data_IF_075731389186
#
_entry.id   IF_075731389186
#
_cell.length_a   1.000
_cell.length_b   1.000
_cell.length_c   1.000
_cell.angle_alpha   90.00
_cell.angle_beta   90.00
_cell.angle_gamma   90.00
#
_symmetry.space_group_name_H-M   'P 1'
#
loop_
_entity.id
_entity.type
_entity.pdbx_description
1 polymer ?
#
# COMPACT_ATOMS: atom_id res chain seq x y z
N UNK A 1 7.84 2.17 -12.84
CA UNK A 1 8.45 3.32 -11.28
C UNK A 1 6.93 3.35 -10.68
N UNK A 2 6.20 3.92 -10.56
CA UNK A 2 4.84 4.46 -9.92
C UNK A 2 4.16 2.80 -9.29
N UNK A 3 4.21 1.70 -9.93
CA UNK A 3 3.04 0.67 -9.92
C UNK A 3 4.19 -0.20 -8.76
N UNK A 4 5.88 -0.20 -9.23
CA UNK A 4 6.86 -1.19 -8.18
C UNK A 4 7.15 -0.64 -7.05
N UNK A 5 6.81 0.58 -6.72
CA UNK A 5 7.17 1.61 -5.28
C UNK A 5 5.48 1.36 -4.41
N UNK A 6 4.48 1.60 -5.23
CA UNK A 6 2.88 1.08 -4.66
C UNK A 6 3.40 -0.51 -4.07
N UNK A 7 3.66 -1.40 -5.15
CA UNK A 7 3.58 -2.76 -5.13
C UNK A 7 4.56 -3.51 -3.31
N UNK A 8 5.91 -2.66 -3.58
CA UNK A 8 6.61 -3.11 -2.54
C UNK A 8 6.46 -2.31 -1.26
N UNK A 9 5.67 -1.20 -1.22
CA UNK A 9 4.50 -0.72 -0.02
C UNK A 9 3.82 -1.55 0.61
N UNK A 10 2.82 -1.92 -0.45
CA UNK A 10 2.04 -3.14 0.10
C UNK A 10 2.68 -4.55 0.19
N UNK A 11 3.58 -4.41 -0.10
CA UNK A 11 4.51 -6.08 0.53
C UNK A 11 4.94 -6.03 1.95
N UNK A 12 4.97 -4.69 2.02
CA UNK A 12 6.09 -4.53 3.37
C UNK A 12 5.17 -3.85 4.57
N UNK A 13 4.24 -3.29 3.96
CA UNK A 13 3.60 -2.77 5.02
C UNK A 13 2.41 -3.14 5.49
N UNK A 14 2.26 -4.71 6.24
CA UNK A 14 1.44 -5.59 6.55
C UNK A 14 0.87 -5.27 7.99
N UNK A 15 -0.30 -5.84 8.55
CA UNK A 15 -0.69 -5.86 10.03
C UNK A 15 0.29 -7.08 10.81
N UNK A 16 1.06 -6.06 11.83
CA UNK A 16 1.86 -7.18 13.04
C UNK A 16 0.66 -7.98 13.58
N UNK A 17 1.39 -8.63 14.81
CA UNK A 17 0.59 -9.71 15.31
C UNK A 17 0.41 -8.76 16.53
N UNK A 18 0.68 -7.40 16.64
CA UNK A 18 0.36 -5.98 17.68
C UNK A 18 -0.59 -5.32 17.30
N UNK A 19 -1.21 -5.30 15.89
CA UNK A 19 -2.14 -4.72 14.98
C UNK A 19 -1.45 -3.44 14.61
N UNK A 20 0.20 -3.59 14.75
CA UNK A 20 0.80 -2.20 14.22
C UNK A 20 1.21 -2.32 12.88
N UNK A 21 1.90 -1.99 12.27
CA UNK A 21 2.07 -1.72 10.78
C UNK A 21 3.80 -2.45 10.49
N UNK A 22 3.73 -3.51 10.00
CA UNK A 22 5.70 -4.09 10.20
C UNK A 22 6.69 -3.17 9.54
N UNK A 23 6.10 -2.95 8.13
CA UNK A 23 6.75 -1.79 7.38
C UNK A 23 7.05 -0.88 8.02
N UNK A 24 6.54 0.19 8.54
CA UNK A 24 6.42 1.08 9.58
C UNK A 24 8.13 1.30 10.47
N UNK A 25 7.64 -0.01 11.01
CA UNK A 25 8.29 -0.41 12.51
C UNK A 25 10.28 -0.37 11.96
N UNK A 26 9.65 -1.42 10.65
CA UNK A 26 10.75 -2.02 10.04
C UNK A 26 11.86 -0.84 9.55
N UNK A 27 10.76 -0.12 8.29
CA UNK A 27 11.84 0.84 7.96
C UNK A 27 12.51 2.46 8.10
N UNK A 28 11.22 2.58 9.73
CA UNK A 28 11.23 4.03 9.76
C UNK A 28 11.37 4.15 11.63
N UNK A 29 11.08 2.67 11.97
CA UNK A 29 11.39 2.33 13.38
C UNK A 29 9.89 3.25 14.15
N UNK A 30 9.19 3.55 13.67
CA UNK A 30 7.61 3.94 13.89
C UNK A 30 6.74 2.95 14.22
N UNK A 31 5.54 2.97 15.71
CA UNK A 31 4.97 2.59 15.78
C UNK A 31 3.85 2.99 15.27
N UNK A 32 3.36 2.73 14.45
CA UNK A 32 1.74 2.79 13.60
C UNK A 32 0.97 1.48 13.82
N UNK A 33 -0.42 2.35 13.85
CA UNK A 33 -1.53 1.43 13.51
C UNK A 33 -2.20 0.87 12.30
N UNK A 34 -2.17 -0.11 12.10
CA UNK A 34 -2.67 -0.91 10.63
C UNK A 34 -4.08 -0.53 10.56
N UNK A 35 -3.89 -0.12 9.22
CA UNK A 35 -3.58 0.53 8.00
C UNK A 35 -2.90 1.44 8.35
N UNK A 36 -1.57 2.05 8.12
CA UNK A 36 -1.13 2.96 7.88
C UNK A 36 -1.16 3.78 6.68
N UNK A 37 -0.84 5.11 6.73
CA UNK A 37 -1.38 6.55 5.06
C UNK A 37 -0.45 5.68 4.57
N UNK A 38 0.76 4.99 4.44
CA UNK A 38 1.73 4.46 3.53
C UNK A 38 0.93 3.37 2.39
N UNK A 39 0.19 2.17 3.45
CA UNK A 39 -0.68 1.07 2.60
C UNK A 39 -1.83 1.84 2.38
N UNK A 40 -2.68 2.63 2.74
CA UNK A 40 -3.83 3.74 2.39
C UNK A 40 -3.51 4.01 0.84
N UNK A 41 -2.67 5.28 0.93
CA UNK A 41 -1.81 6.01 -0.39
C UNK A 41 -1.58 4.61 -1.57
N UNK A 42 -0.99 3.91 -1.29
CA UNK A 42 -0.39 2.78 -2.01
C UNK A 42 -1.68 1.65 -2.62
N UNK A 43 -2.30 1.56 -2.04
CA UNK A 43 -4.04 0.61 -2.55
C UNK A 43 -4.66 1.47 -3.04
N UNK A 44 -4.91 2.52 -2.74
CA UNK A 44 -5.51 3.99 -3.09
C UNK A 44 -5.33 4.20 -4.21
N UNK A 45 -4.01 4.12 -4.97
CA UNK A 45 -3.00 4.58 -6.42
C UNK A 45 -3.61 3.10 -7.25
N UNK A 46 -3.36 2.15 -6.28
CA UNK A 46 -3.39 0.86 -7.06
C UNK A 46 -5.01 0.24 -7.73
N UNK A 47 -5.72 0.91 -6.73
CA UNK A 47 -7.37 0.39 -7.30
C UNK A 47 -7.66 1.55 -8.30
N UNK A 48 -7.28 2.75 -7.94
CA UNK A 48 -7.19 4.29 -9.49
C UNK A 48 -6.55 3.70 -11.02
N UNK A 49 -5.45 2.86 -10.67
CA UNK A 49 -4.65 2.62 -11.71
C UNK A 49 -5.74 1.26 -12.27
N UNK A 50 -6.21 0.40 -11.62
CA UNK A 50 -6.55 -0.50 -12.11
C UNK A 50 -8.31 -0.27 -12.65
N UNK A 51 -8.74 0.45 -11.85
CA UNK A 51 -10.33 1.23 -12.80
C UNK A 51 -10.11 1.76 -13.72
N UNK A 52 -8.88 2.18 -14.24
CA UNK A 52 -8.51 3.09 -15.87
C UNK A 52 -8.47 1.83 -16.70
N UNK A 53 -7.62 1.30 -16.07
CA UNK A 53 -7.34 -0.14 -17.18
C UNK A 53 -8.92 -0.70 -17.70
N UNK A 54 -9.19 -0.91 -16.65
CA UNK A 54 -11.02 -1.81 -17.24
C UNK A 54 -11.53 -0.57 -17.41
N UNK A 55 -11.47 0.57 -17.63
CA UNK A 55 -12.34 1.40 -18.19
C UNK A 55 -11.91 1.69 -20.19
N UNK A 56 -10.52 1.54 -19.89
CA UNK A 56 -10.05 1.65 -21.05
C UNK A 56 -10.07 0.35 -22.24
N UNK A 57 -10.43 -1.38 -21.09
CA UNK A 57 -10.56 -2.27 -21.96
C UNK A 57 -11.87 -2.38 -22.36
N UNK A 58 -12.84 -1.81 -21.77
CA UNK A 58 -14.43 -1.64 -21.94
C UNK A 58 -14.59 -0.77 -23.42
N UNK A 59 -14.11 0.02 -23.59
CA UNK A 59 -13.71 0.80 -24.59
C UNK A 59 -13.88 0.32 -26.12
#
# INVERSE_FOLDING_TARGET
>A
MTSEQEQAIVAVHVRGLDGMCAGCRAWWARLTPYPCWQVEWATSRQALADTARFLESAR
#
